data_IF_178142026783
#
_entry.id   IF_178142026783
#
_cell.length_a   1.000
_cell.length_b   1.000
_cell.length_c   1.000
_cell.angle_alpha   90.00
_cell.angle_beta   90.00
_cell.angle_gamma   90.00
#
_symmetry.space_group_name_H-M   'P 1'
#
loop_
_entity.id
_entity.type
_entity.pdbx_description
1 polymer ?
#
# COMPACT_ATOMS: atom_id res chain seq x y z
N UNK A 1 9.83 3.88 15.98
CA UNK A 1 10.38 3.84 14.34
C UNK A 1 8.94 3.94 13.87
N UNK A 2 8.07 4.72 13.68
CA UNK A 2 6.42 4.36 13.17
C UNK A 2 6.34 4.83 11.78
N UNK A 3 7.37 5.42 10.52
CA UNK A 3 7.31 5.70 9.58
C UNK A 3 6.53 4.55 8.50
N UNK A 4 7.35 3.50 8.47
CA UNK A 4 6.71 2.44 7.50
C UNK A 4 5.21 2.21 8.10
N UNK A 5 4.88 2.24 9.10
CA UNK A 5 3.67 1.88 8.85
C UNK A 5 2.25 2.97 8.84
N UNK A 6 3.29 3.98 9.06
CA UNK A 6 2.64 5.69 8.34
C UNK A 6 2.54 5.80 6.96
N UNK A 7 3.52 5.36 6.53
CA UNK A 7 3.71 5.51 4.83
C UNK A 7 2.67 4.34 4.23
N UNK A 8 2.72 3.08 4.97
CA UNK A 8 1.45 1.41 4.65
C UNK A 8 0.11 2.37 4.68
N UNK A 9 -0.44 3.32 5.31
CA UNK A 9 -1.34 4.07 5.89
C UNK A 9 -1.80 5.01 4.43
N UNK A 10 -0.45 5.68 4.21
CA UNK A 10 -0.73 6.30 3.20
C UNK A 10 -0.95 6.14 1.76
N UNK A 11 -0.40 5.23 1.69
CA UNK A 11 -0.47 4.58 0.67
C UNK A 11 -2.01 4.06 0.38
N UNK A 12 -2.90 3.66 1.66
CA UNK A 12 -3.99 2.52 1.63
C UNK A 12 -4.85 4.02 1.12
N UNK A 13 -5.12 4.80 1.67
CA UNK A 13 -5.09 6.21 1.83
C UNK A 13 -5.25 7.21 0.53
N UNK A 14 -4.33 6.98 -0.91
CA UNK A 14 -3.92 6.95 -1.56
C UNK A 14 -5.33 6.23 -2.67
N UNK A 15 -5.14 5.10 -2.12
CA UNK A 15 -6.10 4.26 -3.07
C UNK A 15 -7.22 4.53 -2.60
N UNK A 16 -7.48 4.38 -1.86
CA UNK A 16 -8.88 4.40 -1.57
C UNK A 16 -9.88 6.04 -1.94
N UNK A 17 -8.59 6.91 -2.29
CA UNK A 17 -9.18 8.39 -3.02
C UNK A 17 -8.90 8.13 -4.29
N UNK A 18 -7.62 7.77 -5.25
CA UNK A 18 -7.77 7.16 -6.49
C UNK A 18 -9.29 6.33 -6.93
N UNK A 19 -9.42 5.43 -6.03
CA UNK A 19 -10.91 4.85 -6.23
C UNK A 19 -12.20 5.73 -6.34
N UNK A 20 -12.09 6.64 -5.44
CA UNK A 20 -13.64 7.79 -5.46
C UNK A 20 -13.58 8.51 -6.38
N UNK A 21 -12.47 9.02 -6.89
CA UNK A 21 -12.67 10.25 -7.47
C UNK A 21 -11.29 10.19 -8.03
N UNK A 22 -11.49 10.04 -9.68
CA UNK A 22 -10.43 10.09 -10.80
C UNK A 22 -9.62 11.52 -10.73
N UNK A 23 -9.63 12.56 -10.07
CA UNK A 23 -8.68 13.90 -10.07
C UNK A 23 -7.59 13.42 -8.73
N UNK A 24 -7.68 12.43 -8.55
CA UNK A 24 -6.84 11.92 -7.45
C UNK A 24 -5.26 11.16 -8.17
N UNK A 25 -5.99 10.92 -9.52
CA UNK A 25 -4.87 10.81 -10.61
C UNK A 25 -4.04 11.85 -11.45
N UNK A 26 -4.37 12.96 -10.89
CA UNK A 26 -3.64 14.10 -11.65
C UNK A 26 -2.43 14.47 -11.26
N UNK A 27 -1.92 14.76 -11.90
CA UNK A 27 0.16 14.75 -11.41
C UNK A 27 0.44 15.62 -10.53
N UNK A 28 -0.29 16.98 -10.45
CA UNK A 28 0.22 17.67 -9.54
C UNK A 28 -0.11 16.85 -7.80
N UNK A 29 -1.35 16.24 -7.91
CA UNK A 29 -1.73 15.23 -6.58
C UNK A 29 -1.04 14.61 -6.32
N UNK A 30 -0.44 13.83 -7.06
CA UNK A 30 0.08 12.76 -6.95
C UNK A 30 1.99 13.07 -6.93
N UNK A 31 2.13 14.20 -7.14
CA UNK A 31 3.58 15.02 -6.69
C UNK A 31 3.05 15.24 -5.24
N UNK A 32 2.67 15.77 -5.28
CA UNK A 32 2.10 16.87 -3.94
C UNK A 32 1.92 15.09 -2.65
N UNK A 33 1.75 14.40 -3.16
CA UNK A 33 1.15 13.09 -2.43
C UNK A 33 2.40 11.86 -1.82
N UNK A 34 3.59 12.14 -2.64
CA UNK A 34 4.82 11.41 -3.20
C UNK A 34 5.67 12.54 -2.32
N UNK A 35 5.79 13.56 -2.05
CA UNK A 35 6.27 14.53 -1.06
C UNK A 35 5.95 14.10 0.22
N UNK A 36 5.02 14.25 0.26
CA UNK A 36 4.17 14.33 2.18
C UNK A 36 4.45 12.56 2.61
N UNK A 37 4.44 11.69 1.16
CA UNK A 37 4.85 10.20 1.96
C UNK A 37 6.24 9.86 2.44
N UNK A 38 7.16 10.62 1.49
CA UNK A 38 8.28 10.73 1.65
C UNK A 38 8.85 11.72 2.97
N UNK A 39 8.53 12.98 3.36
CA UNK A 39 7.97 13.47 4.47
C UNK A 39 8.10 12.47 5.50
N UNK A 40 7.14 11.85 5.82
CA UNK A 40 6.54 10.78 7.02
C UNK A 40 7.12 10.07 7.30
N UNK A 41 7.98 9.01 6.31
CA UNK A 41 9.28 8.50 6.27
C UNK A 41 10.55 9.05 7.27
N UNK A 42 10.77 9.82 6.98
CA UNK A 42 11.84 10.81 7.95
C UNK A 42 13.22 10.87 7.09
N UNK A 43 14.22 11.55 7.06
CA UNK A 43 15.57 11.95 6.45
C UNK A 43 16.04 10.51 7.55
N UNK A 44 17.26 10.30 6.81
CA UNK A 44 16.96 9.64 5.39
C UNK A 44 16.90 8.53 4.90
N UNK A 45 16.11 8.99 4.06
CA UNK A 45 14.70 7.87 3.27
C UNK A 45 15.59 7.04 2.48
N UNK A 46 15.20 5.88 2.80
CA UNK A 46 15.79 4.57 2.31
C UNK A 46 15.59 4.47 0.54
N UNK A 47 16.42 3.81 0.19
CA UNK A 47 16.56 4.13 -1.62
C UNK A 47 14.90 3.05 -1.82
N UNK A 48 14.95 1.85 -1.30
CA UNK A 48 14.07 0.84 -1.27
C UNK A 48 12.57 1.25 -0.84
N UNK A 49 12.64 2.18 0.29
CA UNK A 49 11.15 2.64 0.65
C UNK A 49 10.89 3.81 -0.44
N UNK A 50 11.70 4.14 -1.08
CA UNK A 50 11.61 5.72 -1.96
C UNK A 50 11.46 4.91 -3.51
N UNK A 51 11.63 3.59 -3.39
CA UNK A 51 11.17 3.14 -4.81
C UNK A 51 9.91 2.47 -4.61
N UNK A 52 9.58 1.64 -3.25
CA UNK A 52 8.10 1.23 -3.42
C UNK A 52 7.11 2.88 -3.36
N UNK A 53 7.31 3.69 -2.76
CA UNK A 53 6.67 4.85 -2.44
C UNK A 53 6.15 5.45 -4.20
N UNK A 54 7.08 5.62 -5.22
CA UNK A 54 7.47 6.34 -6.29
C UNK A 54 6.27 5.42 -7.25
N UNK A 55 6.22 3.25 -6.91
CA UNK A 55 5.65 2.62 -7.12
C UNK A 55 4.12 2.44 -7.25
N UNK A 56 3.79 3.13 -5.54
CA UNK A 56 2.54 3.57 -5.31
C UNK A 56 1.53 4.54 -6.16
N UNK A 57 2.55 5.58 -6.42
CA UNK A 57 1.89 6.99 -6.84
C UNK A 57 1.53 6.15 -8.10
N UNK A 58 2.33 5.81 -8.60
CA UNK A 58 2.23 5.28 -10.54
C UNK A 58 0.94 4.44 -10.72
N UNK A 59 0.48 3.48 -9.18
CA UNK A 59 -0.27 2.45 -9.45
C UNK A 59 -1.51 3.43 -8.80
N UNK A 60 -1.32 4.52 -8.10
CA UNK A 60 -2.76 5.48 -7.83
C UNK A 60 -3.31 6.17 -8.94
N UNK A 61 -2.44 6.57 -10.15
CA UNK A 61 -2.31 7.20 -11.56
C UNK A 61 -3.41 6.08 -12.55
N UNK A 62 -2.83 5.13 -11.85
CA UNK A 62 -3.16 3.80 -12.97
C UNK A 62 -4.79 3.67 -12.65
N UNK A 63 -4.80 3.68 -11.22
CA UNK A 63 -5.92 3.20 -10.26
C UNK A 63 -7.42 4.41 -10.59
N UNK A 64 -6.90 5.86 -10.75
CA UNK A 64 -7.60 7.07 -11.13
C UNK A 64 -8.13 7.03 -12.56
N UNK A 65 -7.02 6.78 -13.31
CA UNK A 65 -7.45 6.75 -14.66
C UNK A 65 -8.45 5.13 -15.63
N UNK A 66 -8.97 4.28 -14.41
CA UNK A 66 -9.17 3.42 -14.65
C UNK A 66 -10.42 3.33 -14.03
N UNK A 67 -10.86 4.45 -13.09
CA UNK A 67 -12.12 4.40 -12.46
C UNK A 67 -13.06 5.83 -12.78
N UNK A 68 -11.99 6.38 -13.81
CA UNK A 68 -12.24 7.72 -14.85
C UNK A 68 -12.89 7.30 -15.89
N UNK A 69 -13.05 5.90 -15.92
CA UNK A 69 -13.85 5.89 -17.68
C UNK A 69 -15.29 5.86 -17.05
N UNK A 70 -16.00 6.25 -17.99
CA UNK A 70 -17.60 6.64 -17.68
C UNK A 70 -18.16 5.39 -17.41
N UNK A 71 -17.86 4.38 -18.86
CA UNK A 71 -18.56 2.56 -19.00
C UNK A 71 -17.63 1.98 -17.48
N UNK A 72 -17.01 2.08 -16.85
CA UNK A 72 -16.67 1.37 -15.66
C UNK A 72 -17.42 1.93 -14.17
N UNK A 73 -17.59 3.28 -14.34
CA UNK A 73 -18.21 3.84 -12.87
C UNK A 73 -19.38 2.80 -12.39
N UNK A 74 -20.33 2.68 -13.67
CA UNK A 74 -22.12 1.69 -12.68
C UNK A 74 -20.98 0.47 -12.03
N UNK A 75 -20.19 0.16 -12.75
CA UNK A 75 -19.51 -1.64 -11.88
C UNK A 75 -18.70 -1.17 -10.64
N UNK A 76 -18.41 0.18 -10.02
CA UNK A 76 -17.38 0.21 -9.63
C UNK A 76 -17.70 -0.62 -7.68
N UNK A 77 -17.30 -1.13 -7.12
CA UNK A 77 -17.16 -1.89 -5.55
C UNK A 77 -17.35 -0.53 -5.12
N UNK A 78 -18.53 -0.55 -3.62
CA UNK A 78 -18.66 -0.03 -2.70
C UNK A 78 -17.08 0.11 -1.91
N UNK A 79 -16.62 -0.78 -1.87
CA UNK A 79 -15.53 -1.28 -1.29
C UNK A 79 -14.03 -0.75 -1.93
N UNK A 80 -13.15 0.27 -1.61
CA UNK A 80 -12.06 0.57 -2.15
C UNK A 80 -11.16 -0.71 -2.51
N UNK A 81 -10.89 -1.66 -1.70
CA UNK A 81 -10.03 -2.43 -1.75
C UNK A 81 -10.59 -3.62 -2.61
N UNK A 82 -11.49 -4.01 -2.97
CA UNK A 82 -12.22 -4.23 -4.51
C UNK A 82 -12.24 -3.57 -5.38
N UNK A 83 -11.98 -2.96 -5.95
CA UNK A 83 -11.76 -1.46 -6.73
C UNK A 83 -10.42 -1.48 -7.16
N UNK A 84 -9.36 -1.78 -6.09
CA UNK A 84 -8.29 -2.05 -6.49
C UNK A 84 -7.94 -2.97 -6.88
N UNK A 85 -8.77 -4.07 -6.23
CA UNK A 85 -8.63 -5.95 -6.86
C UNK A 85 -8.79 -5.81 -8.57
N UNK A 86 -9.43 -5.17 -8.43
CA UNK A 86 -10.62 -5.03 -9.94
C UNK A 86 -9.68 -4.09 -11.04
N UNK A 87 -9.11 -3.41 -10.51
CA UNK A 87 -8.42 -2.87 -11.38
C UNK A 87 -6.72 -2.72 -11.49
N UNK A 88 -6.57 -3.46 -10.21
CA UNK A 88 -4.99 -3.67 -10.72
C UNK A 88 -4.36 -5.14 -10.09
N UNK A 89 -5.58 -6.11 -9.45
CA UNK A 89 -5.59 -7.08 -9.35
C UNK A 89 -4.11 -7.48 -7.61
N UNK A 90 -3.58 -8.43 -7.71
CA UNK A 90 -2.20 -8.36 -6.82
C UNK A 90 -1.34 -7.71 -6.66
N UNK A 91 -1.02 -7.10 -7.92
CA UNK A 91 0.69 -5.92 -7.97
C UNK A 91 -0.01 -4.52 -7.69
N UNK A 92 -1.25 -4.22 -7.20
CA UNK A 92 -1.55 -3.19 -6.66
C UNK A 92 -1.00 -2.98 -4.87
N UNK A 93 -0.88 -4.19 -4.46
CA UNK A 93 -1.05 -4.40 -3.01
C UNK A 93 0.76 -4.99 -2.25
N UNK A 94 1.69 -5.49 -3.69
CA UNK A 94 2.64 -5.21 -3.42
C UNK A 94 3.54 -3.89 -3.18
N UNK A 95 3.32 -2.45 -3.48
CA UNK A 95 4.00 -1.87 -2.66
C UNK A 95 4.30 -1.38 -1.35
N UNK A 96 2.79 -1.53 -0.91
CA UNK A 96 2.48 -1.69 0.38
C UNK A 96 3.00 -2.54 1.22
N UNK A 97 2.74 -4.17 0.27
CA UNK A 97 3.30 -5.23 1.12
C UNK A 97 4.79 -4.98 1.74
N UNK A 98 5.89 -4.68 0.57
CA UNK A 98 7.10 -4.74 0.15
C UNK A 98 7.25 -3.11 1.78
N UNK A 99 6.76 -2.68 2.04
CA UNK A 99 7.06 -1.24 3.13
C UNK A 99 6.93 -1.78 3.77
N UNK A 100 5.74 -2.77 4.30
CA UNK A 100 5.42 -3.65 5.57
C UNK A 100 6.56 -4.38 5.93
N UNK A 101 6.51 -5.56 4.93
CA UNK A 101 7.65 -6.20 5.06
C UNK A 101 9.00 -5.67 5.27
N UNK A 102 9.55 -4.85 4.96
CA UNK A 102 11.21 -3.77 5.11
C UNK A 102 11.08 -3.39 6.20
N UNK A 103 9.55 -2.64 6.98
CA UNK A 103 9.37 -2.27 8.33
C UNK A 103 9.37 -3.34 9.37
N UNK A 104 8.99 -4.06 9.61
CA UNK A 104 8.97 -5.49 10.03
C UNK A 104 10.54 -6.14 10.24
N UNK A 105 11.33 -6.26 9.29
CA UNK A 105 13.14 -6.91 8.86
C UNK A 105 13.59 -5.16 10.00
N UNK A 106 13.06 -4.02 9.63
CA UNK A 106 14.10 -3.30 10.39
C UNK A 106 14.03 -2.93 11.60
N UNK A 107 12.70 -2.65 12.33
CA UNK A 107 11.76 -2.64 13.38
C UNK A 107 10.67 -3.36 13.97
N UNK A 108 10.82 -4.37 14.03
CA UNK A 108 10.09 -5.45 14.10
C UNK A 108 8.82 -4.83 15.11
N UNK A 109 7.47 -4.60 14.84
CA UNK A 109 6.18 -4.90 15.94
C UNK A 109 5.17 -5.63 15.38
N UNK A 110 3.85 -5.78 16.42
CA UNK A 110 3.05 -6.36 16.14
C UNK A 110 2.40 -6.05 14.98
N UNK A 111 2.33 -4.87 14.94
CA UNK A 111 0.93 -3.85 14.11
C UNK A 111 2.05 -4.06 12.46
N UNK A 112 2.97 -4.12 12.22
CA UNK A 112 4.17 -4.54 10.76
C UNK A 112 3.69 -6.05 10.97
N UNK A 113 3.60 -6.66 11.75
CA UNK A 113 3.75 -8.07 11.49
C UNK A 113 2.30 -8.57 10.89
N UNK A 114 1.09 -7.59 11.69
CA UNK A 114 -0.23 -7.97 11.40
C UNK A 114 -0.42 -7.08 9.87
N UNK A 115 0.28 -6.21 9.44
CA UNK A 115 -0.23 -5.42 8.48
C UNK A 115 0.98 -6.31 7.16
N UNK A 116 1.68 -7.00 7.43
CA UNK A 116 2.28 -8.21 6.41
C UNK A 116 1.75 -9.56 6.39
N UNK A 117 0.94 -10.21 7.22
CA UNK A 117 -0.51 -11.20 6.94
C UNK A 117 -1.25 -10.85 6.24
N UNK A 118 -1.69 -9.71 6.46
CA UNK A 118 -2.74 -9.17 5.45
C UNK A 118 -2.58 -9.09 3.96
N UNK A 119 -1.60 -8.50 3.89
CA UNK A 119 -1.32 -7.92 2.37
C UNK A 119 -0.63 -9.11 1.38
N UNK A 120 -0.03 -9.97 2.41
CA UNK A 120 0.42 -11.28 2.23
C UNK A 120 -0.50 -12.00 1.56
N UNK A 121 -1.43 -11.94 1.90
CA UNK A 121 -3.01 -13.00 1.34
C UNK A 121 -3.32 -12.28 0.10
N UNK A 122 -3.27 -10.70 0.03
CA UNK A 122 -3.96 -9.69 -1.02
C UNK A 122 -2.55 -10.35 -2.25
N UNK A 123 -1.56 -10.23 -1.84
CA UNK A 123 -0.50 -10.49 -3.33
C UNK A 123 -0.59 -11.95 -3.76
N UNK A 124 -0.60 -12.39 -2.73
CA UNK A 124 0.15 -14.27 -3.04
C UNK A 124 -1.33 -15.19 -2.64
N UNK A 125 -2.28 -14.91 -2.45
CA UNK A 125 -3.41 -15.98 -2.21
C UNK A 125 -3.25 -16.91 -1.68
N UNK A 126 -2.30 -16.41 -0.27
CA UNK A 126 -2.10 -17.68 0.21
C UNK A 126 -1.55 -16.71 2.02
N UNK A 127 -1.88 -17.51 3.13
CA UNK A 127 -1.89 -17.35 4.18
C UNK A 127 -0.39 -17.22 4.31
N UNK A 128 0.15 -15.99 5.47
CA UNK A 128 1.44 -15.91 5.45
C UNK A 128 1.95 -16.86 6.96
N UNK A 129 2.35 -17.36 7.39
CA UNK A 129 2.90 -17.85 8.92
C UNK A 129 1.26 -18.14 9.17
N UNK A 130 0.98 -19.19 8.91
CA UNK A 130 -1.04 -19.67 9.51
C UNK A 130 -0.52 -19.96 10.78
N UNK A 131 -1.06 -19.51 12.28
CA UNK A 131 -1.12 -20.58 13.51
C UNK A 131 0.18 -19.75 14.56
N UNK A 132 0.99 -19.12 13.43
CA UNK A 132 2.25 -18.39 14.20
C UNK A 132 2.10 -16.64 14.91
N UNK A 133 1.90 -16.32 15.82
CA UNK A 133 1.62 -15.43 16.83
C UNK A 133 3.27 -14.41 16.28
N UNK A 134 3.01 -13.20 16.47
CA UNK A 134 4.58 -12.34 16.83
C UNK A 134 5.22 -12.81 17.38
N UNK A 135 5.04 -13.20 18.34
CA UNK A 135 5.81 -13.51 20.03
C UNK A 135 6.16 -14.80 19.20
N UNK A 136 5.95 -15.75 18.60
CA UNK A 136 6.83 -17.14 18.40
C UNK A 136 7.54 -16.81 17.24
N UNK A 137 7.02 -15.70 16.30
CA UNK A 137 7.93 -15.10 14.64
C UNK A 137 8.99 -14.35 15.69
N UNK A 138 9.32 -13.94 16.47
CA UNK A 138 10.38 -12.88 16.99
C UNK A 138 11.36 -14.33 17.84
N UNK A 139 10.74 -14.87 17.98
CA UNK A 139 11.71 -15.67 19.33
C UNK A 139 12.45 -16.66 18.20
N UNK A 140 12.24 -17.26 16.91
CA UNK A 140 12.55 -17.89 15.58
C UNK A 140 13.46 -17.41 15.06
N UNK A 141 13.71 -15.95 15.02
CA UNK A 141 14.63 -15.38 14.42
C UNK A 141 15.75 -14.86 14.43
#
# INVERSE_FOLDING_TARGET
>A
MAGYLLVVAAIDSLFERAAADPSAGADEFLAAWLEEALAVAGPPVEKELARQVRRAARLGGRLARYWGDPERVPRRPADWRQAVDAALGSRGWEPSLEVARRGLEIAPSPALFEEVRRRWRQVHFAPWMEGVTYQEWLRER
#
